data_IF_869079184923
#
_entry.id   IF_869079184923
#
_cell.length_a   1.000
_cell.length_b   1.000
_cell.length_c   1.000
_cell.angle_alpha   90.00
_cell.angle_beta   90.00
_cell.angle_gamma   90.00
#
_symmetry.space_group_name_H-M   'P 1'
#
loop_
_entity.id
_entity.type
_entity.pdbx_description
1 polymer ?
#
# COMPACT_ATOMS: atom_id res chain seq x y z
N UNK A 1 35.25 51.37 -8.92
CA UNK A 1 34.94 50.30 -7.43
C UNK A 1 34.25 49.14 -8.58
N UNK A 2 34.60 48.22 -7.82
CA UNK A 2 34.24 46.63 -9.02
C UNK A 2 32.80 46.02 -8.07
N UNK A 3 31.85 46.44 -8.71
CA UNK A 3 30.99 45.81 -8.06
C UNK A 3 30.62 43.94 -8.03
N UNK A 4 31.57 43.12 -8.72
CA UNK A 4 31.28 41.91 -9.25
C UNK A 4 32.27 41.24 -8.05
N UNK A 5 32.60 41.49 -6.92
CA UNK A 5 33.08 40.53 -6.50
C UNK A 5 31.88 40.34 -4.99
N UNK A 6 31.22 41.92 -4.18
CA UNK A 6 30.29 41.91 -3.78
C UNK A 6 28.79 40.46 -4.14
N UNK A 7 28.80 41.14 -5.65
CA UNK A 7 27.68 40.07 -6.25
C UNK A 7 27.88 38.74 -5.70
N UNK A 8 28.88 38.17 -6.43
CA UNK A 8 29.33 36.81 -6.30
C UNK A 8 29.51 36.39 -4.63
N UNK A 9 29.96 36.90 -4.03
CA UNK A 9 29.88 36.60 -2.39
C UNK A 9 28.48 36.76 -2.19
N UNK A 10 27.43 37.56 -2.54
CA UNK A 10 26.05 37.11 -2.19
C UNK A 10 25.56 35.68 -2.88
N UNK A 11 25.95 35.62 -4.04
CA UNK A 11 25.28 34.50 -4.87
C UNK A 11 25.74 33.15 -3.69
N UNK A 12 26.94 33.27 -3.68
CA UNK A 12 27.32 31.93 -3.24
C UNK A 12 27.24 31.80 -1.41
N UNK A 13 26.94 32.84 -0.64
CA UNK A 13 26.02 32.59 0.71
C UNK A 13 24.73 32.38 0.54
N UNK A 14 23.69 33.00 -0.67
CA UNK A 14 22.58 32.14 -1.05
C UNK A 14 22.58 30.77 -1.24
N UNK A 15 23.63 30.85 -2.04
CA UNK A 15 23.33 29.16 -2.22
C UNK A 15 23.94 28.16 -0.79
N UNK A 16 24.74 28.41 -0.19
CA UNK A 16 25.03 27.75 0.63
C UNK A 16 23.99 27.67 1.96
N UNK A 17 23.02 29.25 2.16
CA UNK A 17 22.43 29.06 3.09
C UNK A 17 21.15 28.05 2.57
N UNK A 18 20.94 27.72 1.10
CA UNK A 18 19.68 27.62 0.46
C UNK A 18 20.26 25.62 0.63
N UNK A 19 21.39 25.37 0.45
CA UNK A 19 21.77 24.03 0.92
C UNK A 19 21.75 23.67 1.98
N UNK A 20 22.46 24.09 2.93
CA UNK A 20 22.13 23.79 4.48
C UNK A 20 20.89 24.00 5.04
N UNK A 21 20.25 24.74 4.15
CA UNK A 21 18.56 24.84 5.31
C UNK A 21 18.03 23.84 4.40
N UNK A 22 18.35 23.28 3.41
CA UNK A 22 17.94 21.84 2.32
C UNK A 22 18.21 20.54 3.39
N UNK A 23 19.62 20.62 3.97
CA UNK A 23 20.20 19.58 4.69
C UNK A 23 19.51 19.33 5.95
N UNK A 24 19.04 20.79 7.05
CA UNK A 24 18.39 21.12 7.88
C UNK A 24 16.82 20.87 8.19
N UNK A 25 16.41 20.22 7.24
CA UNK A 25 15.17 19.76 7.18
C UNK A 25 15.18 18.27 7.86
N UNK A 26 13.94 17.97 8.52
CA UNK A 26 13.82 16.59 8.86
C UNK A 26 13.15 16.14 7.74
N UNK A 27 13.90 14.15 7.38
CA UNK A 27 13.74 13.23 6.67
C UNK A 27 12.80 12.26 6.94
N UNK A 28 11.66 12.21 6.55
CA UNK A 28 10.43 11.41 6.69
C UNK A 28 10.64 10.15 5.37
N UNK A 29 10.64 8.86 5.98
CA UNK A 29 10.58 7.87 5.32
C UNK A 29 9.00 7.08 5.23
N UNK A 30 8.50 6.31 4.33
CA UNK A 30 7.34 5.45 4.82
C UNK A 30 7.85 4.01 4.62
N UNK A 31 7.54 2.95 5.80
CA UNK A 31 7.85 1.89 4.94
C UNK A 31 7.08 0.81 5.19
N UNK A 32 6.59 -0.21 4.71
CA UNK A 32 5.75 -0.77 5.00
C UNK A 32 6.25 -2.37 5.78
N UNK A 33 5.98 -2.98 6.77
CA UNK A 33 6.12 -3.83 6.72
C UNK A 33 4.48 -4.81 7.44
N UNK A 34 4.83 -6.17 6.89
CA UNK A 34 3.98 -7.24 7.09
C UNK A 34 3.79 -8.71 8.55
N UNK A 35 3.38 -8.16 9.14
CA UNK A 35 4.08 -9.00 10.52
C UNK A 35 2.76 -10.22 11.21
N UNK A 36 3.09 -11.03 11.63
CA UNK A 36 1.92 -11.82 11.83
C UNK A 36 0.73 -11.08 12.92
N UNK A 37 0.11 -11.47 12.87
CA UNK A 37 -1.46 -10.84 13.89
C UNK A 37 -2.34 -11.72 14.24
N UNK A 38 -2.45 -11.68 15.90
CA UNK A 38 -3.78 -12.09 16.36
C UNK A 38 -4.28 -10.76 16.80
N UNK A 39 -4.05 -9.78 16.48
CA UNK A 39 -4.96 -8.35 16.76
C UNK A 39 -5.94 -8.65 15.98
N UNK A 40 -7.36 -8.46 16.59
CA UNK A 40 -8.74 -7.85 16.17
C UNK A 40 -8.74 -6.26 15.77
N UNK A 41 -7.55 -5.91 14.68
CA UNK A 41 -7.65 -4.89 14.37
C UNK A 41 -8.99 -4.82 13.14
N UNK A 42 -9.70 -3.91 13.44
CA UNK A 42 -11.22 -3.41 12.24
C UNK A 42 -11.18 -1.90 12.16
N UNK A 43 -10.56 -1.62 11.04
CA UNK A 43 -10.47 -0.89 10.33
C UNK A 43 -11.75 -0.48 9.18
N UNK A 44 -13.26 0.10 10.02
CA UNK A 44 -14.52 -0.24 9.32
C UNK A 44 -14.83 -0.69 8.08
N UNK A 45 -13.78 0.63 6.93
CA UNK A 45 -14.05 0.96 5.90
C UNK A 45 -13.42 -0.22 5.10
N UNK A 46 -12.38 -0.94 5.28
CA UNK A 46 -12.22 -1.98 5.12
C UNK A 46 -12.89 -3.36 5.56
N UNK A 47 -13.11 -3.15 6.47
CA UNK A 47 -14.28 -4.58 7.44
C UNK A 47 -15.64 -4.60 6.00
N UNK A 48 -16.04 -3.66 5.44
CA UNK A 48 -17.33 -3.77 4.67
C UNK A 48 -16.06 -3.92 3.16
N UNK A 49 -15.38 -3.73 3.39
CA UNK A 49 -15.00 -3.91 1.78
C UNK A 49 -14.80 -5.27 1.80
N UNK A 50 -14.07 -6.33 2.76
CA UNK A 50 -14.28 -7.83 2.93
C UNK A 50 -15.81 -8.09 2.95
N UNK A 51 -16.71 -7.65 3.97
CA UNK A 51 -17.82 -8.11 3.65
C UNK A 51 -18.75 -8.33 2.19
N UNK A 52 -18.12 -7.46 1.71
CA UNK A 52 -18.87 -7.11 -0.03
C UNK A 52 -17.74 -8.06 -0.86
N UNK A 53 -16.73 -8.50 -0.69
CA UNK A 53 -16.10 -9.63 -1.67
C UNK A 53 -16.37 -10.83 -1.14
N UNK A 54 -16.45 -10.89 -0.32
CA UNK A 54 -16.94 -12.55 0.63
C UNK A 54 -17.87 -13.26 -0.95
N UNK A 55 -17.37 -14.20 -1.05
CA UNK A 55 -17.76 -15.25 -2.09
C UNK A 55 -18.04 -14.61 -3.63
N UNK A 56 -17.51 -13.45 -3.68
CA UNK A 56 -17.72 -13.07 -5.45
C UNK A 56 -16.35 -13.70 -5.96
N UNK A 57 -16.86 -13.42 -7.37
CA UNK A 57 -16.19 -14.32 -8.53
C UNK A 57 -14.25 -13.45 -8.42
N UNK A 58 -13.45 -13.61 -8.65
CA UNK A 58 -12.14 -12.97 -8.93
C UNK A 58 -11.46 -12.55 -7.47
N UNK A 59 -12.21 -13.08 -6.44
CA UNK A 59 -11.39 -13.20 -4.92
C UNK A 59 -11.17 -14.31 -4.18
N UNK A 60 -10.13 -14.25 -3.49
CA UNK A 60 -9.74 -15.95 -3.25
C UNK A 60 -10.66 -16.38 -2.23
N UNK A 61 -10.96 -17.75 -2.49
CA UNK A 61 -12.08 -18.62 -1.36
C UNK A 61 -10.82 -19.61 -0.26
N UNK A 62 -9.32 -19.19 -0.60
CA UNK A 62 -8.19 -19.50 -0.03
C UNK A 62 -7.70 -19.02 1.42
N UNK A 63 -8.25 -18.89 2.49
CA UNK A 63 -7.52 -18.31 3.98
C UNK A 63 -5.71 -18.48 3.96
N UNK A 64 -5.26 -17.65 4.45
CA UNK A 64 -4.19 -17.82 5.60
C UNK A 64 -4.02 -17.22 6.68
N UNK A 65 -2.78 -17.35 7.33
CA UNK A 65 -2.17 -16.80 8.59
C UNK A 65 -2.85 -15.13 8.75
N UNK A 66 -2.74 -14.87 9.48
CA UNK A 66 -3.96 -13.40 9.41
C UNK A 66 -2.49 -12.59 10.04
N UNK A 67 -2.34 -11.46 8.92
CA UNK A 67 -1.08 -10.59 9.03
C UNK A 67 -1.44 -9.24 9.30
N UNK A 68 -1.25 -8.18 10.00
CA UNK A 68 -1.06 -7.20 9.60
C UNK A 68 -0.45 -6.54 8.89
N UNK A 69 -1.11 -5.69 8.12
CA UNK A 69 0.03 -4.80 7.28
C UNK A 69 -0.16 -3.28 8.04
N UNK A 70 1.50 -2.67 7.91
CA UNK A 70 1.30 -1.27 8.44
C UNK A 70 2.14 -0.57 7.88
N UNK A 71 2.27 0.73 7.71
CA UNK A 71 3.43 1.21 7.54
C UNK A 71 4.03 2.35 8.67
N UNK A 72 5.17 1.58 8.53
CA UNK A 72 5.97 2.49 9.74
C UNK A 72 6.60 4.14 9.28
N UNK A 73 6.33 5.11 9.77
CA UNK A 73 6.98 6.64 9.38
C UNK A 73 8.11 6.57 10.42
N UNK A 74 9.39 6.80 9.36
CA UNK A 74 10.61 7.26 10.19
C UNK A 74 11.06 8.58 10.12
N UNK A 75 11.83 9.09 10.88
CA UNK A 75 12.53 10.61 10.69
C UNK A 75 13.97 10.20 10.70
N UNK A 76 14.54 10.51 9.40
CA UNK A 76 16.02 9.80 9.20
C UNK A 76 16.89 11.05 9.93
N UNK A 77 16.52 11.88 10.19
CA UNK A 77 17.15 13.59 10.31
C UNK A 77 17.36 13.67 11.65
N UNK A 78 18.48 14.80 12.27
CA UNK A 78 18.77 15.03 13.54
C UNK A 78 17.88 15.84 14.06
N UNK A 79 16.79 16.69 13.59
CA UNK A 79 15.38 17.36 13.65
C UNK A 79 14.26 16.47 13.60
N UNK A 80 13.40 17.28 14.83
CA UNK A 80 12.38 16.65 15.26
C UNK A 80 11.16 17.15 13.56
N UNK A 81 10.61 16.40 13.23
CA UNK A 81 9.33 16.86 12.20
C UNK A 81 7.90 17.42 13.05
N UNK A 82 7.29 18.10 12.50
CA UNK A 82 6.03 18.53 13.12
C UNK A 82 4.99 18.67 11.97
N UNK A 83 3.64 18.47 12.18
CA UNK A 83 2.99 18.68 11.60
C UNK A 83 2.39 17.53 10.39
N UNK A 84 2.99 16.38 10.45
CA UNK A 84 2.78 15.70 9.94
C UNK A 84 1.84 15.10 8.94
N UNK A 85 1.40 14.96 7.98
CA UNK A 85 0.29 14.27 7.05
C UNK A 85 0.41 13.72 5.75
N UNK A 86 0.14 12.49 6.10
CA UNK A 86 0.37 11.21 4.85
C UNK A 86 -0.99 11.43 4.61
N UNK A 87 -1.29 11.18 3.01
CA UNK A 87 -2.11 11.06 2.26
C UNK A 87 -1.82 9.65 1.57
N UNK A 88 -2.47 8.75 2.04
CA UNK A 88 -2.45 7.37 1.09
C UNK A 88 -3.25 6.91 0.90
N UNK A 89 -3.82 6.05 0.28
CA UNK A 89 -4.44 4.76 -0.55
C UNK A 89 -4.28 3.33 -0.61
N UNK A 90 -5.37 2.68 -0.44
CA UNK A 90 -5.52 1.12 -0.23
C UNK A 90 -6.25 0.85 -1.46
N UNK A 91 -5.51 -0.09 -2.32
CA UNK A 91 -5.82 -0.52 -4.21
C UNK A 91 -6.40 -1.51 -3.97
N UNK A 92 -7.62 -2.17 -3.77
CA UNK A 92 -7.78 -3.38 -3.89
C UNK A 92 -8.20 -4.16 -5.47
N UNK A 93 -7.42 -5.01 -5.75
CA UNK A 93 -7.90 -5.74 -6.65
C UNK A 93 -8.54 -7.19 -7.16
N UNK A 94 -9.17 -7.51 -7.93
CA UNK A 94 -10.02 -8.69 -8.32
C UNK A 94 -9.26 -9.13 -9.34
N UNK A 95 -9.32 -10.77 -9.48
CA UNK A 95 -8.81 -11.14 -10.16
C UNK A 95 -9.84 -11.71 -11.33
N UNK A 96 -9.16 -11.62 -12.69
CA UNK A 96 -9.63 -11.95 -14.13
C UNK A 96 -9.13 -13.27 -14.25
N UNK A 97 -9.97 -14.64 -14.77
CA UNK A 97 -9.50 -15.73 -14.81
C UNK A 97 -9.32 -15.97 -16.38
N UNK A 98 -8.34 -16.06 -17.21
CA UNK A 98 -8.72 -16.24 -18.60
C UNK A 98 -8.66 -17.90 -18.43
N UNK A 99 -9.85 -18.87 -19.36
CA UNK A 99 -10.05 -19.79 -19.66
C UNK A 99 -9.66 -20.46 -20.95
N UNK A 100 -8.84 -22.06 -21.27
CA UNK A 100 -8.61 -22.72 -22.46
C UNK A 100 -10.67 -23.16 -22.60
N UNK A 101 -10.62 -23.96 -23.80
CA UNK A 101 -11.33 -24.20 -24.22
C UNK A 101 -12.39 -25.29 -23.60
N UNK A 102 -11.40 -26.08 -22.81
CA UNK A 102 -11.97 -27.19 -21.52
C UNK A 102 -12.66 -26.54 -20.08
N UNK A 103 -12.58 -24.92 -20.35
CA UNK A 103 -12.99 -24.80 -19.27
C UNK A 103 -11.58 -24.38 -17.64
N UNK A 104 -10.56 -25.01 -18.07
CA UNK A 104 -9.36 -24.89 -17.47
C UNK A 104 -8.29 -23.72 -17.38
N UNK A 105 -8.93 -22.57 -16.24
CA UNK A 105 -7.91 -21.51 -15.82
C UNK A 105 -5.99 -21.59 -16.45
N UNK A 106 -6.08 -20.72 -17.36
CA UNK A 106 -4.46 -20.80 -17.91
C UNK A 106 -3.68 -19.43 -17.80
N UNK A 107 -3.93 -18.54 -16.92
CA UNK A 107 -3.77 -17.57 -17.12
C UNK A 107 -4.42 -16.89 -16.39
N UNK A 108 -4.28 -15.13 -15.44
CA UNK A 108 -4.78 -14.47 -14.93
C UNK A 108 -4.52 -12.87 -15.19
N UNK A 109 -5.53 -12.00 -15.18
CA UNK A 109 -4.95 -10.54 -14.69
C UNK A 109 -5.99 -10.19 -13.25
N UNK A 110 -5.05 -8.40 -13.28
CA UNK A 110 -5.59 -8.26 -11.91
C UNK A 110 -6.00 -6.85 -12.91
N UNK A 111 -7.23 -6.94 -12.09
CA UNK A 111 -8.53 -5.41 -12.25
C UNK A 111 -8.35 -4.93 -11.40
N UNK A 112 -8.56 -3.07 -10.96
CA UNK A 112 -8.85 -2.51 -9.56
C UNK A 112 -10.06 -2.53 -9.40
N UNK A 113 -10.46 -2.90 -8.32
CA UNK A 113 -12.12 -2.90 -7.51
C UNK A 113 -12.03 -1.67 -6.66
N UNK A 114 -11.38 -1.58 -5.96
CA UNK A 114 -12.03 -0.60 -5.09
C UNK A 114 -10.33 0.33 -4.62
N UNK A 115 -10.50 1.66 -4.40
CA UNK A 115 -9.52 2.26 -3.88
C UNK A 115 -9.94 3.32 -2.57
N UNK A 116 -9.25 2.65 -1.44
CA UNK A 116 -10.08 3.39 -0.31
C UNK A 116 -8.87 4.77 0.07
N UNK A 117 -8.96 5.82 0.27
CA UNK A 117 -8.55 7.13 0.58
C UNK A 117 -8.24 7.59 1.85
N UNK A 118 -7.35 7.71 2.51
CA UNK A 118 -7.27 7.85 3.88
C UNK A 118 -5.91 8.95 4.32
N UNK A 119 -6.10 9.52 5.36
CA UNK A 119 -5.21 10.72 5.96
C UNK A 119 -4.40 10.43 7.22
N UNK A 120 -3.70 10.31 7.14
CA UNK A 120 -3.50 10.38 8.91
C UNK A 120 -2.38 11.96 9.01
N UNK A 121 -3.03 11.99 10.35
CA UNK A 121 -1.80 13.73 10.76
C UNK A 121 -1.27 12.97 11.66
N UNK A 122 0.19 13.58 12.29
CA UNK A 122 0.27 13.47 13.32
C UNK A 122 1.32 15.11 13.66
N UNK A 123 1.66 15.20 15.05
CA UNK A 123 1.75 16.41 15.09
C UNK A 123 3.13 16.88 15.56
N UNK A 124 4.24 15.62 15.68
CA UNK A 124 5.05 15.73 16.18
C UNK A 124 5.46 14.30 16.05
N UNK A 125 6.83 13.96 15.55
CA UNK A 125 8.07 12.92 15.45
C UNK A 125 9.20 13.06 15.97
N UNK A 126 9.60 12.57 17.05
CA UNK A 126 11.24 13.33 16.93
C UNK A 126 12.60 12.87 16.20
N UNK A 127 13.53 13.00 16.17
CA UNK A 127 14.80 12.88 15.52
C UNK A 127 14.68 11.57 15.89
N UNK A 128 15.47 10.72 14.82
CA UNK A 128 15.30 9.20 15.15
C UNK A 128 14.16 8.49 15.27
N UNK A 129 13.34 8.81 15.79
CA UNK A 129 12.50 8.36 16.15
C UNK A 129 11.51 7.48 15.04
N UNK A 130 10.58 6.81 15.19
CA UNK A 130 9.76 6.05 14.27
C UNK A 130 8.28 5.88 14.84
N UNK A 131 7.19 5.68 14.03
CA UNK A 131 6.12 5.48 14.41
C UNK A 131 5.38 4.53 13.23
N UNK A 132 4.75 3.83 14.04
CA UNK A 132 4.15 3.04 13.10
C UNK A 132 2.37 2.59 12.81
N UNK A 133 1.83 2.77 11.75
CA UNK A 133 0.57 3.20 11.66
C UNK A 133 -0.01 1.58 10.88
N UNK A 134 -1.01 0.82 11.70
CA UNK A 134 -1.31 -0.11 11.64
C UNK A 134 -2.62 0.20 9.79
N UNK A 135 -2.64 -0.23 9.04
CA UNK A 135 -3.11 -0.19 7.73
C UNK A 135 -4.41 -0.57 7.66
N UNK A 136 -4.41 -2.51 7.77
CA UNK A 136 -5.49 -3.10 7.45
C UNK A 136 -4.43 -4.69 7.83
N UNK A 137 -5.69 -5.58 8.60
CA UNK A 137 -5.37 -6.94 8.49
C UNK A 137 -5.67 -7.43 7.32
N UNK A 138 -4.94 -8.51 6.65
CA UNK A 138 -4.78 -9.49 5.65
C UNK A 138 -4.97 -10.85 6.14
N UNK A 139 -6.18 -11.85 5.61
CA UNK A 139 -6.34 -12.87 6.22
C UNK A 139 -6.79 -14.05 5.11
N UNK A 140 -6.10 -13.40 3.55
CA UNK A 140 -6.62 -14.69 2.43
C UNK A 140 -7.10 -14.21 1.64
N UNK A 141 -8.06 -12.77 2.06
CA UNK A 141 -9.57 -12.23 1.19
C UNK A 141 -9.04 -11.71 0.06
N UNK A 142 -7.85 -11.27 -0.38
CA UNK A 142 -7.80 -10.71 -1.62
C UNK A 142 -6.53 -11.27 -2.27
N UNK A 143 -6.56 -11.29 -3.44
CA UNK A 143 -5.52 -11.71 -4.71
C UNK A 143 -4.20 -10.89 -4.49
N UNK A 144 -4.66 -9.44 -4.50
CA UNK A 144 -3.61 -8.21 -4.79
C UNK A 144 -3.95 -6.98 -3.71
N UNK A 145 -3.14 -6.96 -2.80
CA UNK A 145 -3.14 -4.89 -2.56
C UNK A 145 -2.09 -4.45 -2.57
N UNK A 146 -2.40 -2.97 -3.29
CA UNK A 146 -1.24 -1.86 -3.15
C UNK A 146 -1.25 -0.93 -2.47
N UNK A 147 -0.27 -0.47 -1.74
CA UNK A 147 -0.14 0.71 -0.71
C UNK A 147 0.50 1.72 -1.82
N UNK A 148 -0.43 2.91 -2.11
CA UNK A 148 -0.08 3.77 -2.44
C UNK A 148 -0.06 4.93 -1.23
N UNK A 149 1.43 5.62 -1.39
CA UNK A 149 1.35 7.41 -0.41
C UNK A 149 1.26 8.42 -1.50
N UNK A 150 0.18 8.63 -1.53
CA UNK A 150 0.11 10.06 -2.81
C UNK A 150 0.97 11.10 -2.08
N UNK A 151 1.11 11.78 -1.05
CA UNK A 151 1.71 13.13 -0.29
C UNK A 151 2.20 12.73 0.77
N UNK A 152 3.18 12.56 1.05
CA UNK A 152 3.96 12.94 2.44
C UNK A 152 5.19 14.30 2.60
N UNK A 153 4.07 14.77 3.97
CA UNK A 153 4.61 16.12 4.00
C UNK A 153 4.86 16.11 5.91
N UNK A 154 5.31 17.68 6.14
CA UNK A 154 5.71 18.17 7.36
C UNK A 154 5.20 19.48 7.18
N UNK A 155 5.10 20.35 8.45
CA UNK A 155 5.08 21.83 8.32
C UNK A 155 6.64 22.03 7.61
N UNK A 156 7.80 21.53 7.81
CA UNK A 156 8.80 21.87 7.20
C UNK A 156 8.92 22.00 6.04
N UNK A 157 8.76 20.98 4.53
CA UNK A 157 8.76 20.52 3.75
C UNK A 157 7.66 19.32 3.37
N UNK A 158 7.57 19.05 2.03
CA UNK A 158 7.04 17.87 1.47
C UNK A 158 7.95 17.00 0.56
N UNK A 159 7.60 15.81 1.12
CA UNK A 159 9.42 14.84 0.81
C UNK A 159 8.37 13.68 -0.40
N UNK A 160 7.19 13.80 0.16
CA UNK A 160 6.82 12.47 -0.96
C UNK A 160 5.69 13.72 -2.01
N UNK A 161 5.91 13.75 -2.96
CA UNK A 161 5.34 14.94 -4.05
C UNK A 161 4.48 14.15 -5.14
N UNK A 162 4.72 12.82 -5.14
CA UNK A 162 3.97 11.69 -6.37
C UNK A 162 4.15 10.76 -6.08
N UNK A 163 2.61 9.81 -6.30
CA UNK A 163 1.89 9.13 -5.99
C UNK A 163 3.09 8.08 -6.06
N UNK A 164 3.50 7.62 -5.01
CA UNK A 164 4.59 6.52 -4.93
C UNK A 164 4.13 4.92 -4.36
N UNK A 165 4.08 4.04 -5.14
CA UNK A 165 3.57 2.60 -4.42
C UNK A 165 4.60 2.10 -3.40
N UNK A 166 4.11 1.93 -1.80
CA UNK A 166 5.86 1.43 -1.34
C UNK A 166 5.14 0.55 -0.89
N UNK A 167 4.35 -0.29 -1.04
CA UNK A 167 3.60 -1.63 -0.85
C UNK A 167 2.81 -2.34 -2.03
N UNK A 168 3.42 -3.76 -2.29
CA UNK A 168 2.46 -5.04 -2.76
C UNK A 168 2.29 -5.58 -2.17
N UNK A 169 0.99 -6.11 -1.56
CA UNK A 169 0.61 -7.31 -1.32
C UNK A 169 0.23 -8.55 -1.98
N UNK A 170 0.86 -9.71 -1.87
CA UNK A 170 0.48 -10.68 -2.91
C UNK A 170 0.06 -12.16 -2.49
N UNK A 171 -0.89 -12.73 -2.42
CA UNK A 171 -1.15 -13.87 -2.18
C UNK A 171 -0.56 -15.03 -1.80
N UNK A 172 -0.51 -15.26 -0.68
CA UNK A 172 1.39 -16.29 -0.88
C UNK A 172 1.26 -17.38 -1.02
N UNK A 173 -0.18 -18.20 -1.14
CA UNK A 173 -0.83 -19.35 -1.82
C UNK A 173 -0.44 -19.03 -3.27
N UNK A 174 -0.24 -18.03 -4.14
CA UNK A 174 -0.01 -17.92 -5.58
C UNK A 174 1.39 -19.05 -5.52
N UNK A 175 2.39 -18.85 -4.87
CA UNK A 175 3.74 -19.37 -4.66
C UNK A 175 4.19 -20.80 -4.62
N UNK A 176 2.62 -21.53 -4.10
CA UNK A 176 2.68 -22.35 -3.30
C UNK A 176 1.92 -23.61 -4.26
N UNK A 177 1.16 -23.19 -4.93
CA UNK A 177 0.45 -23.79 -5.69
C UNK A 177 0.25 -25.56 -6.29
N UNK A 178 -0.60 -26.55 -5.30
CA UNK A 178 -0.10 -28.10 -5.43
C UNK A 178 -0.93 -28.37 -6.68
N UNK A 179 -2.27 -28.15 -7.30
CA UNK A 179 -2.64 -28.27 -8.10
C UNK A 179 -3.48 -27.24 -8.37
N UNK A 180 -4.36 -27.94 -9.65
CA UNK A 180 -5.41 -26.59 -10.68
C UNK A 180 -6.66 -26.36 -9.36
N UNK A 181 -7.12 -27.09 -8.04
CA UNK A 181 -8.34 -26.72 -8.05
C UNK A 181 -7.66 -25.70 -6.82
N UNK A 182 -6.67 -25.83 -6.55
CA UNK A 182 -6.30 -24.66 -5.61
C UNK A 182 -5.84 -23.30 -6.14
N UNK A 183 -5.38 -23.11 -7.53
CA UNK A 183 -5.41 -22.00 -8.14
C UNK A 183 -6.66 -21.47 -8.78
N UNK A 184 -7.60 -22.40 -8.98
CA UNK A 184 -9.35 -21.88 -8.76
C UNK A 184 -9.60 -21.69 -8.13
N UNK A 185 -9.78 -21.90 -7.07
CA UNK A 185 -9.56 -21.18 -5.32
C UNK A 185 -9.28 -19.64 -5.43
N UNK A 186 -7.91 -19.64 -5.31
CA UNK A 186 -7.06 -17.80 -5.75
C UNK A 186 -7.85 -17.08 -6.41
N UNK A 187 -8.21 -17.73 -7.28
CA UNK A 187 -8.99 -17.15 -8.60
C UNK A 187 -10.18 -16.66 -8.23
N UNK A 188 -10.80 -17.35 -6.85
CA UNK A 188 -12.47 -16.21 -6.84
C UNK A 188 -13.32 -17.66 -7.64
N UNK A 189 -12.89 -18.92 -8.24
CA UNK A 189 -13.71 -19.27 -9.37
C UNK A 189 -14.26 -20.46 -8.99
N UNK A 190 -15.51 -20.22 -7.85
CA UNK A 190 -16.22 -21.37 -7.36
C UNK A 190 -16.37 -22.71 -8.25
N UNK A 191 -16.18 -23.74 -7.49
CA UNK A 191 -16.35 -25.21 -8.24
C UNK A 191 -17.33 -25.79 -8.69
N UNK A 192 -18.99 -24.85 -8.71
CA UNK A 192 -19.94 -25.36 -9.23
C UNK A 192 -20.20 -24.19 -10.36
N UNK A 193 -19.67 -23.48 -10.55
CA UNK A 193 -19.72 -22.70 -12.00
C UNK A 193 -20.14 -23.64 -13.08
N UNK A 194 -19.32 -24.79 -13.30
CA UNK A 194 -20.04 -25.73 -14.13
C UNK A 194 -20.95 -26.49 -14.02
N UNK A 195 -21.69 -26.89 -12.62
CA UNK A 195 -22.89 -27.51 -12.56
C UNK A 195 -24.39 -26.79 -13.16
N UNK A 196 -24.21 -25.51 -13.29
CA UNK A 196 -25.98 -24.99 -13.71
C UNK A 196 -25.67 -24.76 -14.86
N UNK A 197 -25.04 -24.75 -16.11
CA UNK A 197 -25.36 -24.73 -17.87
C UNK A 197 -26.42 -25.38 -18.37
N UNK A 198 -26.03 -27.20 -17.37
CA UNK A 198 -27.05 -28.05 -17.90
C UNK A 198 -28.29 -28.18 -17.21
N UNK A 199 -29.06 -27.80 -16.63
CA UNK A 199 -30.50 -27.76 -15.99
C UNK A 199 -31.36 -26.76 -16.54
N UNK A 200 -31.50 -26.39 -17.75
CA UNK A 200 -32.05 -26.17 -18.64
C UNK A 200 -32.43 -25.95 -20.25
N UNK A 201 -33.02 -27.66 -20.12
CA UNK A 201 -33.54 -28.10 -21.37
C UNK A 201 -34.58 -29.32 -20.86
#
# INVERSE_FOLDING_TARGET
MSFVAPLLTLIVSYMVYTLYKKDMNPKLSAKPTLEPSNDNFHNADIGEIYLETKDMVGFPNLPHDPKMLSVELFNNSDLPATKIKMKYSVVFYKTIPTFDSEGTAVSHSYIEYKEIKSVLNFDYLASHDSYLVKIMRVSGEFSRIDIVVKTLKSKERTFIRQSLRIYRYEHPAFESLQDSYDYRLLLGVSPNLHGEEHREE
#
